data_IF_258050151633
#
_entry.id   IF_258050151633
#
_cell.length_a   1.000
_cell.length_b   1.000
_cell.length_c   1.000
_cell.angle_alpha   90.00
_cell.angle_beta   90.00
_cell.angle_gamma   90.00
#
_symmetry.space_group_name_H-M   'P 1'
#
loop_
_entity.id
_entity.type
_entity.pdbx_description
1 polymer ?
#
# COMPACT_ATOMS: atom_id res chain seq x y z
N UNK A 1 1.81 21.56 11.59
CA UNK A 1 1.81 20.46 12.29
C UNK A 1 2.29 19.47 10.90
N UNK A 2 2.39 20.16 9.71
CA UNK A 2 1.93 18.85 8.31
C UNK A 2 3.82 18.48 7.69
N UNK A 3 4.59 19.58 8.70
CA UNK A 3 6.54 19.38 8.21
C UNK A 3 7.27 18.08 8.81
N UNK A 4 6.46 17.69 9.93
CA UNK A 4 7.75 16.84 10.76
C UNK A 4 7.28 15.05 10.17
N UNK A 5 6.54 15.09 9.50
CA UNK A 5 6.30 13.20 9.24
C UNK A 5 6.80 13.00 7.27
N UNK A 6 6.72 14.30 6.72
CA UNK A 6 7.48 14.12 5.26
C UNK A 6 8.77 13.12 5.08
N UNK A 7 10.07 13.94 6.04
CA UNK A 7 11.31 13.03 5.96
C UNK A 7 11.41 11.34 5.85
N UNK A 8 10.66 11.19 7.16
CA UNK A 8 10.40 10.04 7.66
C UNK A 8 9.52 8.97 6.72
N UNK A 9 8.63 10.03 5.85
CA UNK A 9 7.38 8.62 5.08
C UNK A 9 8.30 8.14 3.65
N UNK A 10 9.41 9.21 3.20
CA UNK A 10 10.42 9.27 2.03
C UNK A 10 10.99 8.62 2.50
N UNK A 11 11.89 8.89 3.19
CA UNK A 11 13.57 7.19 3.76
C UNK A 11 12.59 6.20 4.20
N UNK A 12 11.28 5.53 4.39
CA UNK A 12 10.61 4.47 5.16
C UNK A 12 10.54 3.90 3.13
N UNK A 13 10.30 4.78 2.20
CA UNK A 13 10.15 4.06 0.95
C UNK A 13 11.06 3.94 0.14
N UNK A 14 12.34 4.67 -0.10
CA UNK A 14 13.83 4.52 -0.15
C UNK A 14 14.45 3.23 -0.03
N UNK A 15 13.88 2.90 1.81
CA UNK A 15 14.31 1.26 2.42
C UNK A 15 13.36 0.49 1.78
N UNK A 16 12.11 0.57 0.81
CA UNK A 16 11.32 -0.32 0.91
C UNK A 16 11.49 -0.76 -0.70
N UNK A 17 11.97 0.10 -1.35
CA UNK A 17 11.92 0.19 -2.92
C UNK A 17 13.33 -0.11 -3.32
N UNK A 18 14.69 -0.32 -2.31
CA UNK A 18 15.80 -0.87 -2.91
C UNK A 18 15.96 -1.96 -2.55
N UNK A 19 16.31 -3.02 -3.29
CA UNK A 19 16.73 -4.55 -3.11
C UNK A 19 18.06 -4.38 -2.68
N UNK A 20 19.02 -3.50 -3.25
CA UNK A 20 20.58 -3.55 -3.05
C UNK A 20 20.88 -2.10 -1.92
N UNK A 21 21.98 -2.64 -1.53
CA UNK A 21 22.06 -2.17 -0.38
C UNK A 21 22.94 -0.77 -0.66
N UNK A 22 23.84 -0.95 -1.43
CA UNK A 22 24.92 0.36 -2.16
C UNK A 22 23.73 1.19 -2.51
N UNK A 23 23.20 1.05 -3.40
CA UNK A 23 21.96 1.62 -4.16
C UNK A 23 21.42 2.89 -2.93
N UNK A 24 20.70 1.96 -2.25
CA UNK A 24 19.73 2.49 -0.85
C UNK A 24 20.49 3.37 -0.39
N UNK A 25 21.90 3.42 -0.14
CA UNK A 25 22.40 4.61 0.51
C UNK A 25 22.59 5.97 0.35
N UNK A 26 23.12 5.33 -1.24
CA UNK A 26 23.41 6.46 -1.97
C UNK A 26 22.15 7.70 -2.38
N UNK A 27 21.13 6.94 -2.65
CA UNK A 27 19.45 6.88 -2.96
C UNK A 27 19.04 8.38 -1.39
N UNK A 28 19.49 7.42 -0.34
CA UNK A 28 19.03 7.59 1.51
C UNK A 28 19.76 9.54 1.29
N UNK A 29 20.94 9.67 1.05
CA UNK A 29 22.16 10.11 1.27
C UNK A 29 21.55 11.90 0.01
N UNK A 30 21.13 10.97 -0.87
CA UNK A 30 20.97 12.40 -2.04
C UNK A 30 19.49 13.03 -1.51
N UNK A 31 18.31 12.05 -0.71
CA UNK A 31 17.40 12.57 -0.21
C UNK A 31 17.15 13.06 0.75
N UNK A 32 18.34 12.81 1.38
CA UNK A 32 18.28 13.87 2.94
C UNK A 32 19.14 15.15 2.13
N UNK A 33 20.13 15.63 1.69
CA UNK A 33 20.68 16.76 1.23
C UNK A 33 19.69 17.47 0.23
N UNK A 34 18.78 16.83 -0.57
CA UNK A 34 17.27 17.90 -0.36
C UNK A 34 16.35 17.98 0.66
N UNK A 35 16.44 17.24 1.46
CA UNK A 35 15.38 17.63 2.49
C UNK A 35 16.40 19.05 3.45
N UNK A 36 17.82 19.09 3.27
CA UNK A 36 18.23 19.86 4.27
C UNK A 36 18.39 21.20 3.01
N UNK A 37 18.43 21.13 2.21
CA UNK A 37 18.12 22.46 1.15
C UNK A 37 16.73 22.73 1.00
N UNK A 38 16.20 22.08 1.72
CA UNK A 38 14.36 22.86 1.82
C UNK A 38 14.22 23.43 3.12
N UNK A 39 15.61 23.03 3.73
CA UNK A 39 15.56 24.08 5.44
C UNK A 39 15.01 23.26 6.18
N UNK A 40 15.22 21.65 6.27
CA UNK A 40 14.77 20.75 7.34
C UNK A 40 15.80 20.79 8.36
N UNK A 41 15.98 21.05 9.45
CA UNK A 41 16.96 20.76 10.59
C UNK A 41 17.33 19.36 10.76
N UNK A 42 18.72 18.90 10.93
CA UNK A 42 19.71 18.45 10.73
C UNK A 42 19.07 16.91 11.67
N UNK A 43 18.99 17.50 12.94
CA UNK A 43 18.16 16.96 14.15
C UNK A 43 17.03 16.21 14.13
N UNK A 44 15.89 16.61 12.70
CA UNK A 44 14.43 16.34 12.43
C UNK A 44 14.91 15.45 11.01
N UNK A 45 15.82 15.18 10.78
CA UNK A 45 15.93 14.66 9.79
C UNK A 45 17.17 12.93 10.12
N UNK A 46 17.96 13.44 10.76
CA UNK A 46 18.23 12.42 11.65
C UNK A 46 17.74 11.46 12.36
N UNK A 47 16.43 12.04 12.93
CA UNK A 47 15.60 10.96 14.02
C UNK A 47 14.72 10.20 12.86
N UNK A 48 14.42 10.90 11.78
CA UNK A 48 13.24 10.58 10.31
C UNK A 48 14.10 9.21 10.10
N UNK A 49 15.89 9.55 9.70
CA UNK A 49 15.92 8.64 9.08
C UNK A 49 16.47 7.33 10.00
N UNK A 50 16.84 7.57 11.50
CA UNK A 50 16.95 6.16 12.40
C UNK A 50 15.66 5.61 12.65
N UNK A 51 14.77 6.87 12.72
CA UNK A 51 13.26 5.58 12.72
C UNK A 51 12.97 4.96 11.62
N UNK A 52 12.96 5.75 10.72
CA UNK A 52 12.68 4.61 9.28
C UNK A 52 13.95 3.94 8.99
N UNK A 53 14.95 3.44 9.16
CA UNK A 53 16.14 2.48 9.05
C UNK A 53 15.01 1.33 10.49
N UNK A 54 14.40 1.88 11.87
CA UNK A 54 14.37 0.73 12.89
C UNK A 54 12.73 0.32 12.18
N UNK A 55 12.08 0.97 11.96
CA UNK A 55 10.88 0.75 11.09
C UNK A 55 10.87 -0.52 9.83
N UNK A 56 11.88 -0.19 9.29
CA UNK A 56 12.04 -1.00 7.91
C UNK A 56 13.05 -2.91 8.47
N UNK A 57 14.08 -2.62 9.78
CA UNK A 57 14.11 -4.13 10.30
C UNK A 57 13.38 -4.51 11.42
N UNK A 58 12.61 -4.15 11.57
CA UNK A 58 11.43 -4.64 12.67
C UNK A 58 10.51 -5.07 11.65
N UNK A 59 10.51 -6.94 11.83
CA UNK A 59 9.03 -7.59 10.82
C UNK A 59 7.92 -7.13 11.13
N UNK A 60 7.52 -6.51 9.86
CA UNK A 60 6.16 -6.02 9.81
C UNK A 60 5.15 -6.92 10.57
N UNK A 61 4.55 -6.46 11.94
CA UNK A 61 3.58 -6.80 12.72
C UNK A 61 2.49 -6.09 11.95
N UNK A 62 2.55 -5.94 10.55
CA UNK A 62 1.29 -5.96 9.85
C UNK A 62 0.71 -7.84 10.12
N UNK A 63 0.19 -8.51 11.05
CA UNK A 63 -0.67 -8.98 10.95
C UNK A 63 -1.30 -9.43 9.56
N UNK A 64 -0.74 -10.67 8.77
CA UNK A 64 -1.75 -11.14 7.48
C UNK A 64 -2.86 -11.25 7.89
N UNK A 65 -3.64 -9.91 7.86
CA UNK A 65 -5.20 -10.25 7.99
C UNK A 65 -5.10 -11.46 7.20
N UNK A 66 -5.80 -12.04 7.74
CA UNK A 66 -6.33 -13.47 7.23
C UNK A 66 -6.92 -12.97 5.99
N UNK A 67 -6.02 -13.71 4.83
CA UNK A 67 -6.15 -13.71 3.38
C UNK A 67 -7.50 -13.70 2.85
N UNK A 68 -8.43 -12.49 2.63
CA UNK A 68 -9.54 -12.38 2.81
C UNK A 68 -9.75 -13.15 1.44
N UNK A 69 -10.36 -14.17 1.04
CA UNK A 69 -10.43 -15.49 0.27
C UNK A 69 -11.00 -14.98 -0.73
N UNK A 70 -11.83 -13.73 -0.65
CA UNK A 70 -13.06 -13.15 -1.57
C UNK A 70 -12.19 -12.28 -2.87
N UNK A 71 -12.87 -12.97 -3.93
CA UNK A 71 -12.12 -12.05 -5.02
C UNK A 71 -12.39 -10.66 -4.99
N UNK A 72 -11.64 -10.24 -5.35
CA UNK A 72 -11.89 -8.81 -5.36
C UNK A 72 -11.41 -8.61 -7.36
N UNK A 73 -12.44 -7.98 -7.50
CA UNK A 73 -13.10 -7.57 -8.66
C UNK A 73 -12.22 -5.71 -8.81
N UNK A 74 -10.91 -5.80 -9.86
CA UNK A 74 -11.00 -4.02 -9.76
C UNK A 74 -11.26 -3.57 -11.09
N UNK A 75 -12.20 -2.65 -10.62
CA UNK A 75 -12.71 -2.11 -11.57
C UNK A 75 -12.33 -0.40 -11.91
N UNK A 76 -11.38 -0.83 -13.31
CA UNK A 76 -10.90 0.25 -13.99
C UNK A 76 -12.19 1.14 -14.92
N UNK A 77 -13.21 1.50 -15.06
CA UNK A 77 -13.91 1.96 -15.86
C UNK A 77 -14.91 2.77 -14.88
N UNK A 78 -16.11 4.01 -15.39
CA UNK A 78 -16.65 4.50 -15.16
C UNK A 78 -18.37 3.76 -15.28
N UNK A 79 -18.22 3.02 -16.57
CA UNK A 79 -19.58 2.11 -17.16
C UNK A 79 -19.68 1.13 -15.70
N UNK A 80 -19.00 0.78 -14.96
CA UNK A 80 -18.75 -0.61 -14.44
C UNK A 80 -19.95 -0.18 -13.20
N UNK A 81 -20.52 1.30 -12.96
CA UNK A 81 -21.53 1.25 -11.56
C UNK A 81 -22.46 0.47 -11.73
N UNK A 82 -23.24 -0.01 -13.18
CA UNK A 82 -24.29 -0.38 -13.35
C UNK A 82 -24.11 -2.22 -13.15
N UNK A 83 -22.72 -2.02 -14.07
CA UNK A 83 -22.72 -3.77 -14.06
C UNK A 83 -22.66 -4.28 -12.64
N UNK A 84 -21.60 -3.61 -11.93
CA UNK A 84 -22.12 -3.33 -10.08
C UNK A 84 -23.41 -3.64 -9.68
N UNK A 85 -23.77 -2.57 -9.97
CA UNK A 85 -25.50 -2.92 -9.31
C UNK A 85 -26.16 -4.24 -9.78
N UNK A 86 -26.05 -4.34 -10.81
CA UNK A 86 -26.35 -6.00 -11.39
C UNK A 86 -25.90 -7.13 -11.03
N UNK A 87 -24.76 -7.03 -10.84
CA UNK A 87 -23.92 -8.38 -9.86
C UNK A 87 -24.63 -8.27 -8.79
N UNK A 88 -24.87 -7.04 -8.05
CA UNK A 88 -24.71 -7.24 -6.54
C UNK A 88 -26.51 -7.53 -6.34
N UNK A 89 -27.20 -6.85 -6.84
CA UNK A 89 -28.47 -7.75 -6.84
C UNK A 89 -29.40 -8.71 -7.05
N UNK A 90 -28.49 -9.17 -8.02
CA UNK A 90 -29.13 -10.65 -8.56
C UNK A 90 -27.91 -11.48 -8.62
N UNK A 91 -26.93 -11.79 -7.36
CA UNK A 91 -25.84 -12.62 -6.43
C UNK A 91 -26.70 -13.46 -6.16
N UNK A 92 -27.64 -13.69 -5.45
CA UNK A 92 -28.86 -14.95 -4.97
C UNK A 92 -28.70 -15.89 -6.30
N UNK A 93 -29.16 -15.38 -7.31
CA UNK A 93 -29.25 -16.05 -8.76
C UNK A 93 -27.86 -16.85 -8.97
N UNK A 94 -26.82 -15.85 -9.36
CA UNK A 94 -25.76 -16.44 -9.71
C UNK A 94 -25.30 -17.22 -8.68
N UNK A 95 -25.13 -17.14 -7.49
CA UNK A 95 -24.59 -18.18 -6.40
C UNK A 95 -25.58 -19.34 -6.78
N UNK A 96 -26.10 -19.48 -7.53
CA UNK A 96 -26.78 -20.97 -7.44
C UNK A 96 -26.40 -21.80 -9.03
N UNK A 97 -25.44 -21.10 -9.62
CA UNK A 97 -24.91 -21.84 -10.86
C UNK A 97 -24.24 -22.75 -10.22
N UNK A 98 -24.23 -24.25 -11.43
CA UNK A 98 -23.33 -25.43 -10.84
C UNK A 98 -21.92 -25.07 -11.30
N UNK A 99 -22.16 -24.20 -12.48
CA UNK A 99 -20.61 -23.73 -13.16
C UNK A 99 -19.52 -22.96 -12.94
N UNK A 100 -20.23 -22.32 -11.56
CA UNK A 100 -19.40 -21.54 -10.91
C UNK A 100 -18.12 -21.56 -10.07
N UNK A 101 -16.96 -21.36 -10.15
CA UNK A 101 -16.17 -22.02 -9.33
C UNK A 101 -16.34 -21.52 -7.98
N UNK A 102 -15.80 -22.40 -7.34
CA UNK A 102 -15.88 -22.55 -5.39
C UNK A 102 -15.07 -21.11 -5.11
N UNK A 103 -14.09 -20.33 -5.90
CA UNK A 103 -13.69 -18.78 -5.67
C UNK A 103 -14.83 -18.27 -5.80
N UNK A 104 -15.23 -18.29 -6.14
CA UNK A 104 -16.75 -17.10 -6.79
C UNK A 104 -18.01 -17.46 -5.83
N UNK A 105 -18.06 -18.29 -5.25
CA UNK A 105 -19.21 -18.65 -4.17
C UNK A 105 -19.81 -17.34 -3.82
N UNK A 106 -18.66 -17.20 -2.84
CA UNK A 106 -18.67 -15.89 -2.27
C UNK A 106 -18.93 -14.43 -2.97
N UNK A 107 -19.92 -13.29 -1.92
CA UNK A 107 -20.48 -12.62 -2.67
C UNK A 107 -18.75 -11.24 -3.17
N UNK A 108 -18.31 -10.73 -4.50
CA UNK A 108 -17.58 -10.00 -4.29
C UNK A 108 -16.99 -8.94 -3.70
N UNK A 109 -16.26 -8.71 -3.59
CA UNK A 109 -16.00 -7.43 -3.28
C UNK A 109 -15.40 -6.02 -4.38
N UNK A 110 -15.75 -5.33 -4.99
CA UNK A 110 -15.68 -3.93 -5.67
C UNK A 110 -14.84 -2.92 -5.29
N UNK A 111 -13.56 -2.83 -5.46
CA UNK A 111 -12.97 -1.39 -5.35
C UNK A 111 -12.80 -0.82 -6.38
N UNK A 112 -13.11 0.47 -6.08
CA UNK A 112 -12.94 1.70 -7.04
C UNK A 112 -11.77 2.15 -6.76
#
# INVERSE_FOLDING_TARGET
HLNKSLPYSQFLRVLRNNSQSHQCNLQLETMYNRFQARGYPHNILDEALKRARTAYTLPDSRDVKAANTRSIFPMQYTASVELTSSIRNNWNILALDPTLPEDLRQKPLFCY
#
